data_IF_178491926938
#
_entry.id   IF_178491926938
#
_cell.length_a   1.000
_cell.length_b   1.000
_cell.length_c   1.000
_cell.angle_alpha   90.00
_cell.angle_beta   90.00
_cell.angle_gamma   90.00
#
_symmetry.space_group_name_H-M   'P 1'
#
loop_
_entity.id
_entity.type
_entity.pdbx_description
1 polymer ?
#
# COMPACT_ATOMS: atom_id res chain seq x y z
N UNK A 1 18.74 4.66 6.05
CA UNK A 1 19.13 3.27 5.09
C UNK A 1 18.71 3.44 4.12
N UNK A 2 18.94 3.08 2.23
CA UNK A 2 18.04 3.45 1.67
C UNK A 2 17.36 2.36 1.30
N UNK A 3 15.61 2.03 1.83
CA UNK A 3 15.05 1.27 1.62
C UNK A 3 14.73 0.45 0.31
N UNK A 4 15.49 1.30 -0.52
CA UNK A 4 15.14 0.41 -2.04
C UNK A 4 16.03 -0.28 -1.84
N UNK A 5 17.67 0.09 -1.52
CA UNK A 5 18.63 -0.77 -1.70
C UNK A 5 18.89 -2.29 -0.52
N UNK A 6 17.50 -1.92 0.34
CA UNK A 6 17.55 -3.23 0.96
C UNK A 6 16.73 -4.32 0.48
N UNK A 7 15.84 -3.60 0.18
CA UNK A 7 14.81 -4.48 -0.65
C UNK A 7 15.87 -5.16 -2.21
N UNK A 8 16.57 -4.73 -2.75
CA UNK A 8 17.31 -4.94 -3.99
C UNK A 8 17.82 -6.02 -3.50
N UNK A 9 18.87 -5.85 -2.00
CA UNK A 9 19.84 -6.90 -1.51
C UNK A 9 18.38 -8.44 -1.18
N UNK A 10 17.91 -8.09 -0.65
CA UNK A 10 16.95 -8.72 0.11
C UNK A 10 16.32 -9.95 -1.38
N UNK A 11 16.26 -9.14 -2.56
CA UNK A 11 15.22 -9.55 -3.80
C UNK A 11 16.55 -10.43 -4.40
N UNK A 12 18.29 -10.06 -4.32
CA UNK A 12 18.87 -11.12 -4.65
C UNK A 12 19.98 -12.50 -3.79
N UNK A 13 19.46 -12.20 -2.66
CA UNK A 13 19.63 -13.49 -1.59
C UNK A 13 18.56 -14.11 -1.36
N UNK A 14 17.09 -13.84 -2.22
CA UNK A 14 16.02 -15.13 -2.39
C UNK A 14 15.65 -15.85 -3.13
N UNK A 15 17.13 -14.73 -4.55
CA UNK A 15 17.10 -15.43 -5.85
C UNK A 15 18.24 -16.84 -5.32
N UNK A 16 18.93 -16.39 -4.98
CA UNK A 16 20.41 -17.21 -4.80
C UNK A 16 19.82 -18.06 -4.03
N UNK A 17 19.25 -18.05 -2.81
CA UNK A 17 18.61 -19.45 -1.91
C UNK A 17 17.45 -20.17 -2.42
N UNK A 18 16.66 -19.42 -3.88
CA UNK A 18 15.96 -20.43 -4.22
C UNK A 18 14.30 -20.28 -3.41
N UNK A 19 14.07 -18.78 -2.68
CA UNK A 19 13.26 -18.87 -1.36
C UNK A 19 12.10 -17.86 -2.18
N UNK A 20 11.09 -18.11 -2.11
CA UNK A 20 9.76 -17.33 -2.37
C UNK A 20 8.49 -17.47 -1.33
N UNK A 21 9.30 -16.11 -0.53
CA UNK A 21 8.82 -15.96 1.07
C UNK A 21 7.40 -15.11 0.46
N UNK A 22 6.40 -15.32 1.58
CA UNK A 22 4.85 -15.02 1.37
C UNK A 22 5.09 -13.55 1.91
N UNK A 23 4.43 -12.49 1.23
CA UNK A 23 4.43 -11.38 1.15
C UNK A 23 2.88 -10.82 1.51
N UNK A 24 2.31 -10.06 2.40
CA UNK A 24 1.02 -9.42 2.30
C UNK A 24 1.08 -7.86 1.99
N UNK A 25 0.59 -7.52 1.10
CA UNK A 25 0.75 -6.16 0.46
C UNK A 25 -0.06 -5.09 0.64
N UNK A 26 -0.11 -3.98 1.97
CA UNK A 26 -1.22 -3.33 1.67
C UNK A 26 -1.09 -2.20 0.08
N UNK A 27 -2.76 -2.59 -0.39
CA UNK A 27 -2.54 -1.52 -1.62
C UNK A 27 -3.73 -0.54 -1.17
N UNK A 28 -3.51 0.40 -1.91
CA UNK A 28 -4.37 1.26 -1.85
C UNK A 28 -5.55 2.07 -3.17
N UNK A 29 -4.98 1.47 -4.15
CA UNK A 29 -5.90 1.25 -5.37
C UNK A 29 -4.73 0.65 -6.87
N UNK A 30 -5.14 0.45 -7.29
CA UNK A 30 -4.74 -0.55 -8.48
C UNK A 30 -3.99 -0.12 -9.40
N UNK A 31 -3.55 1.49 -9.49
CA UNK A 31 -2.68 2.04 -10.01
C UNK A 31 -1.56 2.05 -9.36
N UNK A 32 -1.84 2.38 -7.59
CA UNK A 32 -0.50 2.39 -7.21
C UNK A 32 0.24 0.51 -7.23
N UNK A 33 -0.73 -0.34 -6.92
CA UNK A 33 -0.81 -1.11 -7.14
C UNK A 33 0.40 -2.06 -8.29
N UNK A 34 0.21 -1.42 -9.52
CA UNK A 34 0.43 -1.90 -10.71
C UNK A 34 1.63 -2.39 -10.91
N UNK A 35 2.62 -1.29 -10.19
CA UNK A 35 4.02 -1.78 -10.73
C UNK A 35 4.63 -2.65 -9.29
N UNK A 36 4.14 -2.25 -8.21
CA UNK A 36 4.20 -2.78 -6.66
C UNK A 36 3.92 -4.37 -7.18
N UNK A 37 3.10 -4.91 -7.93
CA UNK A 37 2.75 -5.79 -7.95
C UNK A 37 3.77 -6.84 -9.41
N UNK A 38 4.04 -6.18 -10.70
CA UNK A 38 4.60 -6.53 -11.18
C UNK A 38 6.44 -6.21 -10.95
N UNK A 39 6.66 -5.83 -9.72
CA UNK A 39 8.18 -5.60 -9.27
C UNK A 39 8.14 -6.91 -8.22
N UNK A 40 7.07 -7.04 -7.65
CA UNK A 40 7.18 -8.15 -6.45
C UNK A 40 7.03 -9.43 -6.43
N UNK A 41 5.78 -9.72 -7.42
CA UNK A 41 5.40 -11.32 -7.80
C UNK A 41 6.41 -11.85 -8.15
N UNK A 42 6.90 -11.86 -9.26
CA UNK A 42 8.60 -12.57 -9.66
C UNK A 42 9.21 -13.37 -8.03
N UNK A 43 9.20 -12.74 -7.23
CA UNK A 43 10.06 -13.24 -5.99
C UNK A 43 9.28 -12.99 -4.71
N UNK A 44 8.03 -13.18 -4.58
CA UNK A 44 7.02 -13.44 -3.30
C UNK A 44 6.04 -14.32 -3.71
N UNK A 45 5.86 -14.91 -2.73
CA UNK A 45 4.09 -15.41 -2.78
C UNK A 45 3.18 -14.37 -2.32
N UNK A 46 2.95 -13.28 -3.29
CA UNK A 46 1.95 -12.09 -2.76
C UNK A 46 0.85 -12.41 -2.62
N UNK A 47 0.18 -11.43 -1.79
CA UNK A 47 -1.48 -11.52 -1.36
C UNK A 47 -1.56 -9.99 -1.15
N UNK A 48 -2.26 -9.46 -1.71
CA UNK A 48 -2.74 -7.98 -1.23
C UNK A 48 -3.80 -7.76 -0.71
N UNK A 49 -3.49 -6.62 0.22
CA UNK A 49 -4.44 -6.11 1.40
C UNK A 49 -5.31 -4.90 1.29
N UNK A 50 -6.29 -4.57 0.71
CA UNK A 50 -7.31 -3.98 0.44
C UNK A 50 -7.52 -3.06 1.80
N UNK A 51 -7.29 -2.40 2.99
CA UNK A 51 -8.01 -1.92 3.85
C UNK A 51 -7.56 -0.10 3.78
N UNK A 52 -8.65 0.80 3.57
CA UNK A 52 -8.43 2.24 2.81
C UNK A 52 -9.65 2.81 4.18
N UNK A 53 -9.50 2.94 5.44
CA UNK A 53 -10.78 3.56 6.10
C UNK A 53 -10.82 5.29 5.72
N UNK A 54 -9.45 5.71 5.10
CA UNK A 54 -9.70 7.03 4.55
C UNK A 54 -10.94 7.02 3.39
N UNK A 55 -10.51 5.78 2.84
CA UNK A 55 -11.85 6.28 1.75
C UNK A 55 -13.44 6.28 2.15
N UNK A 56 -13.97 7.75 2.31
CA UNK A 56 -14.95 7.77 2.81
C UNK A 56 -16.42 7.78 2.85
N UNK A 57 -16.20 7.80 0.85
CA UNK A 57 -17.30 7.56 0.31
C UNK A 57 -17.19 5.80 -0.05
N UNK A 58 -18.70 5.39 0.35
CA UNK A 58 -18.86 3.65 0.03
C UNK A 58 -18.77 3.60 -1.49
N UNK A 59 -18.99 3.76 -2.44
CA UNK A 59 -19.15 3.60 -3.99
C UNK A 59 -17.18 3.80 -4.46
N UNK A 60 -16.55 5.19 -3.57
CA UNK A 60 -15.38 5.29 -4.33
C UNK A 60 -14.59 3.99 -3.46
N UNK A 61 -14.92 3.06 -2.17
CA UNK A 61 -14.37 2.31 -2.57
C UNK A 61 -14.77 0.96 -2.68
N UNK A 62 -16.36 0.74 -3.08
CA UNK A 62 -15.93 -0.26 -3.83
C UNK A 62 -15.24 -0.34 -4.97
N UNK A 63 -15.60 1.38 -5.90
CA UNK A 63 -14.84 1.34 -7.22
C UNK A 63 -13.53 0.90 -7.48
N UNK A 64 -12.76 1.31 -6.32
CA UNK A 64 -11.35 1.24 -6.54
C UNK A 64 -11.24 -0.39 -5.87
N UNK A 65 -12.20 -0.90 -5.23
CA UNK A 65 -11.73 -2.40 -4.85
C UNK A 65 -11.61 -3.35 -5.93
N UNK A 66 -13.12 -3.31 -6.50
CA UNK A 66 -12.95 -3.76 -7.89
C UNK A 66 -12.24 -3.69 -9.36
N UNK A 67 -11.83 -2.75 -9.06
CA UNK A 67 -10.48 -2.41 -9.89
C UNK A 67 -9.49 -3.01 -9.88
N UNK A 68 -8.90 -3.14 -8.78
CA UNK A 68 -8.22 -3.53 -7.95
C UNK A 68 -7.70 -5.27 -8.10
N UNK A 69 -9.32 -5.76 -7.53
CA UNK A 69 -9.61 -7.37 -7.87
C UNK A 69 -9.14 -7.92 -9.23
N UNK A 70 -9.75 -7.00 -10.28
CA UNK A 70 -9.63 -7.12 -11.77
C UNK A 70 -8.57 -7.10 -12.13
N UNK A 71 -7.23 -5.92 -11.85
CA UNK A 71 -6.22 -5.82 -12.43
C UNK A 71 -5.21 -6.89 -11.75
N UNK A 72 -5.46 -7.27 -10.28
CA UNK A 72 -4.70 -8.37 -9.50
C UNK A 72 -5.19 -9.52 -10.19
N UNK A 73 -6.37 -10.27 -10.95
CA UNK A 73 -6.86 -11.15 -11.24
C UNK A 73 -5.50 -11.53 -12.72
N UNK A 74 -5.36 -10.69 -13.35
CA UNK A 74 -4.22 -10.37 -14.66
C UNK A 74 -3.02 -11.34 -13.96
N UNK A 75 -2.74 -11.13 -13.02
CA UNK A 75 -1.27 -11.48 -13.05
C UNK A 75 -1.38 -12.51 -11.46
N UNK A 76 -2.69 -13.53 -11.26
CA UNK A 76 -3.23 -14.44 -10.59
C UNK A 76 -2.65 -13.71 -9.29
N UNK A 77 -2.57 -12.64 -8.79
CA UNK A 77 -2.55 -12.52 -7.41
C UNK A 77 -3.90 -12.18 -6.36
N UNK A 78 -3.78 -12.47 -5.44
CA UNK A 78 -4.70 -12.78 -4.78
C UNK A 78 -5.13 -11.45 -3.88
N UNK A 79 -7.04 -11.02 -3.68
CA UNK A 79 -6.50 -9.55 -3.46
C UNK A 79 -7.68 -10.09 -1.88
N UNK A 80 -7.11 -10.16 -0.40
CA UNK A 80 -8.28 -9.34 1.07
C UNK A 80 -8.86 -8.19 1.00
N UNK A 81 -9.81 -8.49 1.19
CA UNK A 81 -10.75 -7.10 1.32
C UNK A 81 -10.58 -7.10 3.10
N UNK A 82 -10.14 -5.64 3.39
CA UNK A 82 -10.16 -5.47 5.17
C UNK A 82 -11.01 -4.75 5.13
N UNK A 83 -12.27 -4.35 4.30
CA UNK A 83 -13.58 -3.89 4.97
C UNK A 83 -13.75 -2.60 4.76
N UNK A 84 -14.91 -2.00 4.48
CA UNK A 84 -15.39 -0.47 4.33
C UNK A 84 -15.58 -0.16 6.27
N UNK A 85 -14.35 0.71 6.23
CA UNK A 85 -14.37 0.93 7.73
C UNK A 85 -13.98 2.68 8.09
N UNK A 86 -14.87 3.73 7.33
CA UNK A 86 -14.63 4.76 7.38
C UNK A 86 -14.39 5.59 9.09
N UNK A 87 -15.42 4.76 9.67
CA UNK A 87 -15.39 5.47 11.40
C UNK A 87 -14.10 5.17 12.23
N UNK A 88 -13.34 4.20 11.55
CA UNK A 88 -12.26 4.10 12.32
C UNK A 88 -11.17 5.21 12.21
N UNK A 89 -11.18 5.56 10.76
CA UNK A 89 -10.48 6.93 10.40
C UNK A 89 -11.00 8.40 10.89
N UNK A 90 -12.43 8.62 11.30
CA UNK A 90 -12.80 9.62 11.96
C UNK A 90 -12.26 9.50 13.42
N UNK A 91 -12.95 8.68 13.85
CA UNK A 91 -12.43 8.58 15.21
C UNK A 91 -10.81 8.91 15.75
N UNK A 92 -9.79 8.23 14.91
CA UNK A 92 -8.48 8.46 15.04
C UNK A 92 -8.02 10.16 14.83
N UNK A 93 -8.71 10.34 13.37
CA UNK A 93 -8.15 11.75 12.90
C UNK A 93 -8.73 12.95 13.59
N UNK A 94 -9.63 12.70 14.95
CA UNK A 94 -10.69 13.62 15.56
C UNK A 94 -9.23 14.70 15.81
N UNK A 95 -10.35 16.02 16.13
CA UNK A 95 -9.14 17.13 16.09
C UNK A 95 -7.84 17.83 15.06
N UNK A 96 -7.96 16.48 13.88
CA UNK A 96 -6.46 17.08 12.80
C UNK A 96 -7.78 17.04 11.56
N UNK A 97 -8.92 17.94 11.63
CA UNK A 97 -9.56 17.86 10.77
C UNK A 97 -8.87 19.02 9.52
N UNK A 98 -7.96 19.95 10.29
CA UNK A 98 -7.49 21.30 9.93
C UNK A 98 -5.87 20.86 9.35
N UNK A 99 -5.50 20.07 9.36
CA UNK A 99 -4.72 19.49 9.17
C UNK A 99 -4.06 19.77 7.52
N UNK A 100 -2.71 20.15 7.15
CA UNK A 100 -2.48 19.87 5.56
C UNK A 100 -2.66 18.70 5.45
N UNK A 101 -2.61 18.05 4.08
CA UNK A 101 -2.11 17.39 3.18
C UNK A 101 -0.91 17.03 3.57
N UNK A 102 -0.27 15.94 3.85
CA UNK A 102 0.55 15.25 4.57
C UNK A 102 1.42 15.85 5.96
N UNK A 103 0.62 16.28 6.82
CA UNK A 103 0.60 16.66 7.76
C UNK A 103 0.47 15.21 9.16
N UNK A 104 0.10 15.84 10.08
CA UNK A 104 0.07 14.63 11.39
C UNK A 104 -1.23 13.53 10.44
N UNK A 105 -2.52 14.36 10.83
CA UNK A 105 -3.38 13.33 9.56
C UNK A 105 -3.28 12.51 9.00
N UNK A 106 -2.26 12.22 8.03
CA UNK A 106 -1.72 11.66 7.53
C UNK A 106 -0.45 10.58 7.43
N UNK A 107 -0.27 10.74 8.92
CA UNK A 107 0.67 10.11 9.60
C UNK A 107 0.27 9.24 10.41
N UNK A 108 -1.40 9.54 11.14
CA UNK A 108 -1.83 8.95 11.84
C UNK A 108 -2.88 7.88 10.90
N UNK A 109 -3.44 8.30 9.41
CA UNK A 109 -3.78 7.73 8.26
C UNK A 109 -2.96 6.34 8.16
N UNK A 110 -1.79 6.77 7.86
CA UNK A 110 -0.78 5.81 7.45
C UNK A 110 -0.62 4.72 8.48
N UNK A 111 -0.45 5.10 9.91
CA UNK A 111 -0.71 3.93 11.03
C UNK A 111 -1.52 3.54 10.88
N UNK A 112 -2.56 3.70 11.02
CA UNK A 112 -4.10 2.71 10.39
C UNK A 112 -4.17 1.53 9.76
N UNK A 113 -3.25 1.70 8.78
CA UNK A 113 -3.33 1.08 7.71
C UNK A 113 -2.14 -0.20 7.44
N UNK A 114 -0.78 0.38 8.29
CA UNK A 114 0.10 -0.57 8.47
C UNK A 114 -0.64 -1.12 9.79
N UNK A 115 -0.59 -1.34 10.75
CA UNK A 115 -1.37 -1.23 12.14
C UNK A 115 -2.31 -2.82 11.34
N UNK A 116 -3.33 -2.66 10.41
CA UNK A 116 -4.03 -3.01 10.21
C UNK A 116 -3.37 -4.23 9.32
N UNK A 117 -3.18 -3.81 8.73
CA UNK A 117 -1.76 -4.83 7.65
C UNK A 117 -1.17 -5.88 8.40
N UNK A 118 -0.30 -5.24 9.14
CA UNK A 118 0.02 -5.84 10.28
C UNK A 118 0.01 -7.25 11.20
N UNK A 119 -1.53 -7.06 11.94
CA UNK A 119 -2.14 -7.68 12.64
C UNK A 119 -2.97 -8.93 11.75
N UNK A 120 -3.09 -8.33 10.21
CA UNK A 120 -3.39 -8.95 9.36
C UNK A 120 -2.78 -10.31 8.92
N UNK A 121 -1.33 -9.85 9.04
CA UNK A 121 -0.04 -10.71 8.69
C UNK A 121 0.50 -11.49 9.63
N UNK A 122 0.33 -11.08 10.75
CA UNK A 122 1.13 -11.74 12.05
C UNK A 122 0.38 -13.43 12.24
N UNK A 123 1.63 -13.75 12.24
CA UNK A 123 1.89 -15.28 12.09
C UNK A 123 1.34 -16.43 10.91
N UNK A 124 1.25 -15.13 9.79
CA UNK A 124 0.49 -16.09 8.31
C UNK A 124 1.42 -15.26 7.22
N UNK A 125 2.21 -14.54 7.25
CA UNK A 125 2.83 -14.01 6.68
C UNK A 125 4.51 -13.81 6.60
N UNK A 126 5.68 -14.19 6.09
CA UNK A 126 6.98 -13.83 6.14
C UNK A 126 6.88 -12.48 6.46
N UNK A 127 6.33 -11.51 5.41
CA UNK A 127 6.38 -10.16 5.53
C UNK A 127 5.41 -9.26 5.19
N UNK A 128 5.60 -7.90 5.39
CA UNK A 128 4.16 -7.09 5.37
C UNK A 128 4.71 -5.53 4.58
N UNK A 129 3.81 -5.93 3.75
CA UNK A 129 4.94 -3.73 2.95
C UNK A 129 3.06 -3.09 2.91
N UNK A 130 3.57 -2.16 1.91
CA UNK A 130 2.32 -1.05 1.60
C UNK A 130 2.90 0.07 0.10
N UNK A 131 1.82 -0.02 -0.94
CA UNK A 131 2.12 1.03 -2.13
C UNK A 131 2.12 1.73 -1.85
N UNK A 132 1.57 2.39 -0.43
CA UNK A 132 1.54 4.29 -0.24
C UNK A 132 3.92 4.70 -0.80
N UNK A 133 4.48 4.16 -0.57
CA UNK A 133 5.72 4.38 -1.06
C UNK A 133 6.17 4.76 -1.96
N UNK A 134 5.14 4.45 -3.22
CA UNK A 134 4.72 4.60 -4.74
C UNK A 134 4.54 6.34 -4.81
N UNK A 135 3.62 6.49 -4.07
CA UNK A 135 3.00 7.89 -4.35
C UNK A 135 4.16 8.76 -4.16
N UNK A 136 4.72 10.06 -4.91
CA UNK A 136 5.74 11.19 -4.74
C UNK A 136 4.54 12.12 -3.99
N UNK A 137 3.64 12.41 -3.41
CA UNK A 137 2.82 12.69 -2.42
C UNK A 137 2.99 12.38 -1.19
N UNK A 138 3.63 11.34 -0.91
CA UNK A 138 3.63 10.41 0.60
C UNK A 138 5.27 10.47 0.80
N UNK A 139 5.25 10.50 2.15
CA UNK A 139 6.72 10.48 2.76
C UNK A 139 7.23 9.08 2.90
N UNK A 140 8.11 8.55 2.08
CA UNK A 140 8.24 6.99 2.37
C UNK A 140 9.30 6.80 3.94
N UNK A 141 10.16 8.00 3.92
CA UNK A 141 10.79 7.94 5.28
C UNK A 141 9.85 7.53 6.65
N UNK A 142 9.13 8.30 6.49
CA UNK A 142 7.49 8.77 7.75
C UNK A 142 7.28 6.84 7.53
N UNK A 143 6.41 6.63 6.57
CA UNK A 143 5.75 5.57 6.13
C UNK A 143 6.84 4.26 6.97
N UNK A 144 7.75 4.13 6.55
CA UNK A 144 8.88 2.97 6.47
C UNK A 144 9.31 3.00 8.21
N UNK A 145 9.04 4.22 8.82
CA UNK A 145 9.67 4.25 10.26
C UNK A 145 8.51 3.61 10.98
N UNK A 146 6.70 4.21 10.52
CA UNK A 146 5.72 3.55 11.18
C UNK A 146 5.74 1.99 11.21
N UNK A 147 6.21 1.89 9.71
CA UNK A 147 5.78 0.13 9.19
C UNK A 147 7.10 -0.53 10.34
N UNK A 148 8.14 -0.03 10.52
CA UNK A 148 9.21 -0.78 11.39
C UNK A 148 8.50 -0.79 13.01
N UNK A 149 8.18 0.37 13.79
CA UNK A 149 7.68 0.14 14.84
C UNK A 149 6.37 -0.43 15.00
N UNK A 150 5.73 -1.26 14.23
CA UNK A 150 4.53 -2.21 14.16
C UNK A 150 5.03 -3.62 14.83
N UNK A 151 4.68 -4.00 15.95
CA UNK A 151 5.25 -5.28 16.14
C UNK A 151 4.40 -6.71 15.58
N UNK A 152 4.68 -7.48 14.88
CA UNK A 152 4.04 -8.85 14.24
C UNK A 152 4.79 -9.91 14.63
N UNK A 153 3.68 -10.90 15.08
CA UNK A 153 4.76 -12.07 15.47
C UNK A 153 4.51 -12.66 13.64
N UNK A 154 6.21 -13.05 14.04
CA UNK A 154 6.70 -14.08 13.16
C UNK A 154 6.68 -13.50 11.70
N UNK A 155 6.40 -12.21 11.74
CA UNK A 155 6.13 -11.56 10.45
C UNK A 155 7.28 -10.15 10.47
N UNK A 156 7.79 -9.86 9.19
CA UNK A 156 8.71 -8.34 9.23
C UNK A 156 8.07 -8.05 8.81
N UNK A 157 8.54 -6.47 9.22
CA UNK A 157 8.07 -5.36 7.71
C UNK A 157 8.91 -5.14 6.63
N UNK A 158 8.47 -5.01 5.74
CA UNK A 158 9.34 -4.95 4.13
C UNK A 158 9.36 -3.63 3.85
N UNK A 159 10.16 -2.77 4.44
CA UNK A 159 10.65 -1.13 3.94
C UNK A 159 11.09 -1.43 2.42
N UNK A 160 10.04 -0.23 2.03
CA UNK A 160 10.23 -0.17 0.43
C UNK A 160 10.02 1.45 -0.12
N UNK A 161 11.08 1.93 -0.78
CA UNK A 161 10.49 3.29 -1.80
C UNK A 161 10.59 3.30 -3.69
N UNK A 162 9.19 2.60 -3.88
CA UNK A 162 8.57 2.15 -5.03
C UNK A 162 8.96 3.37 -6.24
N UNK A 163 8.87 4.79 -5.11
CA UNK A 163 9.06 5.97 -6.09
C UNK A 163 10.59 5.91 -7.12
N UNK A 164 11.57 4.96 -6.25
CA UNK A 164 13.08 4.85 -7.22
C UNK A 164 12.77 3.97 -8.17
N UNK A 165 14.14 4.21 -8.81
CA UNK A 165 13.99 2.85 -10.55
C UNK A 165 12.38 3.41 -11.11
N UNK A 166 11.95 4.80 -11.26
CA UNK A 166 11.27 5.43 -12.13
C UNK A 166 9.86 4.66 -11.91
N UNK A 167 9.24 4.15 -10.76
CA UNK A 167 8.45 3.25 -10.65
C UNK A 167 6.77 3.64 -10.14
N UNK A 168 6.83 4.91 -10.32
CA UNK A 168 5.96 5.82 -10.41
C UNK A 168 5.71 6.17 -11.97
N UNK A 169 6.73 6.60 -12.88
CA UNK A 169 6.33 6.75 -14.18
C UNK A 169 6.15 5.33 -14.64
N UNK A 170 6.52 4.14 -14.38
CA UNK A 170 5.79 3.16 -14.54
C UNK A 170 4.70 2.39 -14.60
N UNK A 171 4.12 2.85 -13.12
CA UNK A 171 2.75 3.05 -12.75
C UNK A 171 1.56 3.85 -13.63
N UNK A 172 2.09 4.66 -14.03
CA UNK A 172 0.82 5.64 -15.36
C UNK A 172 1.26 4.67 -16.44
N UNK A 173 2.85 4.12 -17.02
CA UNK A 173 2.38 3.09 -18.48
C UNK A 173 1.74 2.46 -17.95
N UNK A 174 1.57 1.50 -16.68
CA UNK A 174 0.86 0.66 -16.83
C UNK A 174 -0.52 0.76 -16.44
N UNK A 175 -1.04 1.92 -15.99
CA UNK A 175 -2.35 2.52 -15.89
C UNK A 175 -2.92 2.57 -16.96
N UNK A 176 -1.72 3.12 -17.99
CA UNK A 176 -2.55 3.35 -19.63
C UNK A 176 -2.93 2.11 -20.41
N UNK A 177 -1.54 1.15 -20.43
CA UNK A 177 -1.54 -0.13 -20.58
C UNK A 177 -3.14 -0.65 -20.16
N UNK A 178 -3.52 -0.92 -19.03
CA UNK A 178 -4.77 -1.44 -18.42
C UNK A 178 -6.11 -1.24 -18.18
N UNK A 179 -5.76 0.09 -19.07
CA UNK A 179 -7.14 1.16 -18.76
C UNK A 179 -7.38 1.50 -17.27
N UNK A 180 -6.82 1.73 -16.12
CA UNK A 180 -7.08 1.52 -14.83
C UNK A 180 -7.68 3.01 -14.27
N UNK A 181 -8.56 2.62 -13.58
CA UNK A 181 -9.27 4.39 -12.92
C UNK A 181 -8.30 4.43 -12.06
N UNK A 182 -7.67 6.29 -12.57
CA UNK A 182 -7.07 6.85 -12.09
C UNK A 182 -7.40 7.92 -10.57
N UNK A 183 -7.31 7.88 -9.69
CA UNK A 183 -7.93 9.24 -9.04
C UNK A 183 -7.69 10.18 -8.86
N UNK A 184 -8.11 11.10 -8.67
CA UNK A 184 -7.66 12.77 -8.23
C UNK A 184 -7.27 13.01 -6.86
N UNK A 185 -7.56 12.26 -6.28
CA UNK A 185 -7.28 12.56 -4.74
C UNK A 185 -7.13 11.08 -3.75
N UNK A 186 -6.60 11.12 -2.94
CA UNK A 186 -5.99 10.03 -2.10
C UNK A 186 -7.35 8.96 -1.37
N UNK A 187 -8.43 9.89 -1.77
CA UNK A 187 -9.96 9.01 -1.17
C UNK A 187 -10.18 9.38 0.40
N UNK A 188 -9.12 10.47 0.71
CA UNK A 188 -9.89 11.39 2.42
C UNK A 188 -10.97 12.40 2.15
N UNK A 189 -11.33 12.50 2.62
CA UNK A 189 -12.51 13.73 2.06
C UNK A 189 -11.96 14.97 2.28
N UNK A 190 -10.73 15.29 3.39
CA UNK A 190 -10.06 16.44 3.38
C UNK A 190 -8.89 16.47 2.05
N UNK A 191 -8.82 15.40 1.31
CA UNK A 191 -7.86 15.64 -0.05
C UNK A 191 -8.69 16.19 -1.03
N UNK A 192 -10.04 15.80 -0.96
CA UNK A 192 -10.80 16.35 -2.29
C UNK A 192 -10.63 17.37 -2.56
N UNK A 193 -10.21 18.00 -3.46
CA UNK A 193 -10.47 19.46 -4.30
C UNK A 193 -11.98 19.78 -4.29
N UNK A 194 -12.22 20.85 -4.04
CA UNK A 194 -12.95 21.88 -4.02
C UNK A 194 -13.20 22.10 -5.95
N UNK A 195 -14.17 21.63 -6.71
CA UNK A 195 -13.97 21.89 -8.22
C UNK A 195 -14.75 23.79 -7.88
#
# INVERSE_FOLDING_TARGET
MNAQLELEKLICKLKEDGNTPSLLLHACCAPCASYCIEYLAPHFDLTLFYYNPNITERNEYDKRLKELERFAHEFGVNVIDGGFDQNTFFEHTKGLEQEPERGNRCAVCFDLRLRKTAETASGKFDYFATTLTLSPLKNATLINAIGKGIPAEGTLYLPTDFKKREGYKRSIELSNKYGLYRQNYCGCIYSKRKD
#
